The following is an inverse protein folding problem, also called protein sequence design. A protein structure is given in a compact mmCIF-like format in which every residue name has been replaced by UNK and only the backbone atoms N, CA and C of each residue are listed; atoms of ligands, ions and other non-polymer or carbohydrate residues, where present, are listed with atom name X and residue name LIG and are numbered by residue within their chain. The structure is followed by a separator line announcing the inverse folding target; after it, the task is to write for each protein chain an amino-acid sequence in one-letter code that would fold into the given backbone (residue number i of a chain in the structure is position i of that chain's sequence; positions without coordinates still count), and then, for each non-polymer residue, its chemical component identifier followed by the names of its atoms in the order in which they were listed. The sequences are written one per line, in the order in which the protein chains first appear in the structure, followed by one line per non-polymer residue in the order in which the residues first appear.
data_IF_683578768911
#
_entry.id   IF_683578768911
#
_cell.length_a   1.000
_cell.length_b   1.000
_cell.length_c   1.000
_cell.angle_alpha   90.00
_cell.angle_beta   90.00
_cell.angle_gamma   90.00
#
_symmetry.space_group_name_H-M   'P 1'
#
loop_
_entity.id
_entity.type
_entity.pdbx_description
1 polymer ?
#
# COMPACT_ATOMS: atom_id res chain seq x y z
N UNK A 1 -5.04 -42.34 26.89
CA UNK A 1 -4.82 -42.09 25.51
C UNK A 1 -6.57 -42.93 24.51
N UNK A 2 -7.12 -42.19 23.72
CA UNK A 2 -8.02 -42.16 22.59
C UNK A 2 -8.31 -40.83 22.41
N UNK A 3 -7.51 -40.59 21.39
CA UNK A 3 -8.03 -39.26 20.73
C UNK A 3 -8.98 -39.60 19.18
N UNK A 4 -10.01 -39.23 19.00
CA UNK A 4 -10.75 -38.84 17.69
C UNK A 4 -12.38 -38.13 18.19
N UNK A 5 -11.98 -36.88 17.52
CA UNK A 5 -13.13 -36.64 16.49
C UNK A 5 -12.78 -35.05 15.70
N UNK A 6 -12.84 -35.60 14.43
CA UNK A 6 -12.73 -34.73 13.28
C UNK A 6 -14.05 -34.95 12.49
N UNK A 7 -14.85 -33.71 12.55
CA UNK A 7 -15.70 -33.50 11.13
C UNK A 7 -14.71 -32.78 10.68
N UNK A 8 -14.52 -32.78 9.33
CA UNK A 8 -14.17 -31.37 8.59
C UNK A 8 -15.79 -30.93 7.71
N UNK A 9 -15.75 -30.10 8.18
CA UNK A 9 -17.04 -28.73 7.64
C UNK A 9 -16.31 -28.62 6.14
N UNK A 10 -17.19 -29.24 4.93
CA UNK A 10 -16.60 -28.43 3.84
C UNK A 10 -17.92 -27.77 3.72
N UNK A 11 -18.16 -26.45 3.54
CA UNK A 11 -18.92 -25.68 3.03
C UNK A 11 -18.58 -24.98 1.79
N UNK A 12 -18.77 -26.14 0.77
CA UNK A 12 -18.82 -25.20 -0.56
C UNK A 12 -20.33 -24.83 -1.04
N UNK A 13 -20.41 -23.71 -1.04
CA UNK A 13 -21.39 -23.10 -1.98
C UNK A 13 -21.00 -22.02 -2.98
N UNK A 14 -22.21 -22.32 -3.85
CA UNK A 14 -22.39 -22.36 -5.90
C UNK A 14 -21.92 -20.62 -5.65
N UNK A 15 -21.73 -20.02 -7.17
CA UNK A 15 -21.62 -19.07 -7.79
C UNK A 15 -23.27 -18.62 -7.98
N UNK A 16 -23.45 -17.83 -7.49
CA UNK A 16 -24.82 -16.49 -8.20
C UNK A 16 -24.93 -15.17 -7.26
N UNK A 17 -24.36 -13.99 -7.87
CA UNK A 17 -25.36 -13.17 -7.45
C UNK A 17 -25.16 -12.14 -8.15
N UNK A 18 -25.47 -11.92 -9.19
CA UNK A 18 -25.68 -10.32 -10.16
C UNK A 18 -24.77 -9.75 -9.82
N UNK A 19 -24.32 -8.70 -10.49
CA UNK A 19 -24.24 -7.55 -11.05
C UNK A 19 -24.26 -6.58 -10.60
N UNK A 20 -23.13 -5.73 -9.91
CA UNK A 20 -23.28 -4.24 -9.84
C UNK A 20 -22.31 -3.38 -10.09
N UNK A 21 -22.75 -2.84 -11.22
CA UNK A 21 -22.21 -1.63 -11.95
C UNK A 21 -20.36 -1.80 -11.67
N UNK A 22 -19.49 -1.42 -12.56
CA UNK A 22 -18.18 -0.91 -12.80
C UNK A 22 -18.26 0.37 -12.70
N UNK A 23 -18.37 0.63 -11.36
CA UNK A 23 -18.11 1.92 -10.57
C UNK A 23 -16.60 1.58 -10.20
N UNK A 24 -15.60 1.92 -10.97
CA UNK A 24 -14.20 2.32 -11.03
C UNK A 24 -14.27 3.66 -9.76
N UNK A 25 -14.95 3.98 -9.02
CA UNK A 25 -14.51 4.45 -7.20
C UNK A 25 -13.39 4.11 -7.24
N UNK A 26 -12.08 4.06 -7.56
CA UNK A 26 -11.12 3.96 -7.24
C UNK A 26 -10.99 4.87 -6.23
N UNK A 27 -11.29 5.22 -5.47
CA UNK A 27 -10.75 5.38 -3.93
C UNK A 27 -9.40 5.05 -4.11
N UNK A 28 -8.14 6.05 -3.63
CA UNK A 28 -7.09 5.67 -3.66
C UNK A 28 -6.85 4.68 -2.30
N UNK A 29 -6.66 3.44 -3.40
CA UNK A 29 -6.25 1.99 -2.68
C UNK A 29 -5.13 2.65 -1.70
N UNK A 30 -5.22 2.42 -0.10
CA UNK A 30 -4.27 2.79 0.90
C UNK A 30 -3.13 2.14 0.24
N UNK A 31 -2.47 3.14 0.38
CA UNK A 31 -1.00 2.70 -0.29
C UNK A 31 -0.14 1.39 0.60
N UNK A 32 -0.32 0.25 0.58
CA UNK A 32 0.63 -0.63 2.14
C UNK A 32 2.05 -0.55 1.64
N UNK A 33 2.35 0.26 2.78
CA UNK A 33 4.05 0.69 2.07
C UNK A 33 4.64 0.08 2.98
N UNK A 34 5.92 -1.49 2.53
CA UNK A 34 6.37 -1.39 3.29
C UNK A 34 7.63 -1.20 4.55
N UNK A 35 7.48 -1.60 5.83
CA UNK A 35 8.17 -0.96 6.60
C UNK A 35 10.01 -0.90 6.10
N UNK A 36 10.33 0.50 6.77
CA UNK A 36 11.93 1.11 6.33
C UNK A 36 12.43 0.88 7.60
N UNK A 37 13.82 0.59 7.02
CA UNK A 37 14.98 0.88 7.87
C UNK A 37 15.02 2.36 8.93
N UNK A 38 15.34 2.54 9.83
CA UNK A 38 15.18 4.01 10.54
C UNK A 38 16.23 5.22 9.65
N UNK A 39 16.73 4.60 8.82
CA UNK A 39 17.65 5.70 8.33
C UNK A 39 16.99 5.58 7.06
N UNK A 40 16.23 5.54 6.43
CA UNK A 40 15.18 5.82 5.15
C UNK A 40 13.92 6.22 5.67
N UNK A 41 13.10 7.14 5.06
CA UNK A 41 11.93 7.51 5.06
C UNK A 41 11.38 7.79 3.82
N UNK A 42 9.70 7.78 3.88
CA UNK A 42 9.17 8.15 2.52
C UNK A 42 8.84 9.62 2.25
N UNK A 43 9.08 9.98 1.59
CA UNK A 43 8.33 11.48 1.12
C UNK A 43 7.41 11.14 -0.39
N UNK A 44 6.80 12.31 -0.28
CA UNK A 44 5.69 12.04 -1.63
C UNK A 44 6.16 13.56 -2.36
N UNK A 45 5.83 12.98 -3.81
CA UNK A 45 6.42 14.48 -4.83
C UNK A 45 4.81 15.05 -4.85
N UNK A 46 3.87 14.91 -4.74
CA UNK A 46 2.38 15.16 -4.79
C UNK A 46 1.94 15.65 -3.87
N UNK A 47 0.88 16.25 -3.72
CA UNK A 47 -0.01 16.55 -2.47
C UNK A 47 -1.08 15.38 -2.45
N UNK A 48 -1.54 14.62 -3.36
CA UNK A 48 -2.01 13.67 -3.39
C UNK A 48 -1.61 12.23 -3.26
N UNK A 49 -0.28 12.03 -2.65
CA UNK A 49 0.73 11.22 -1.85
C UNK A 49 0.99 10.10 -2.95
N UNK A 50 0.72 10.14 -4.12
CA UNK A 50 0.23 8.81 -5.05
C UNK A 50 1.78 8.47 -5.49
N UNK A 51 3.01 9.36 -5.55
CA UNK A 51 3.98 9.01 -5.87
C UNK A 51 5.13 8.68 -4.55
N UNK A 52 5.39 8.11 -3.98
CA UNK A 52 6.13 7.94 -2.82
C UNK A 52 7.18 7.40 -3.47
N UNK A 53 8.70 8.21 -2.66
CA UNK A 53 9.80 8.18 -3.12
C UNK A 53 10.59 7.36 -1.69
N UNK A 54 11.64 6.75 -1.41
CA UNK A 54 12.58 6.29 -0.71
C UNK A 54 13.39 7.44 -0.28
N UNK A 55 13.90 7.81 0.80
CA UNK A 55 14.57 9.44 1.05
C UNK A 55 15.82 8.81 1.94
N UNK A 56 16.88 9.23 2.12
CA UNK A 56 17.44 9.22 3.54
C UNK A 56 16.55 10.05 4.84
N UNK A 57 16.87 9.50 5.75
CA UNK A 57 15.70 10.29 6.56
C UNK A 57 16.97 11.67 7.36
N UNK A 58 18.04 11.83 7.30
CA UNK A 58 18.98 12.43 8.32
C UNK A 58 19.11 13.74 7.62
N UNK A 59 18.37 13.95 5.98
CA UNK A 59 18.46 14.82 5.43
C UNK A 59 17.82 16.49 5.74
N UNK A 60 18.68 17.15 5.46
CA UNK A 60 18.64 18.57 5.97
C UNK A 60 17.24 19.12 4.95
N UNK A 61 16.15 20.38 5.40
CA UNK A 61 15.03 20.66 4.20
C UNK A 61 15.94 20.81 3.13
N UNK A 62 17.20 21.91 3.29
CA UNK A 62 17.25 22.31 2.03
C UNK A 62 18.07 21.06 0.57
N UNK A 63 18.48 20.23 1.41
CA UNK A 63 18.96 18.87 0.77
C UNK A 63 17.73 18.42 -0.09
N UNK A 64 16.67 18.24 0.47
CA UNK A 64 15.04 17.60 0.27
C UNK A 64 14.72 18.47 -0.38
N UNK A 65 14.59 19.73 -0.93
CA UNK A 65 13.80 20.61 -1.61
C UNK A 65 15.02 20.60 -2.64
N UNK A 66 15.89 20.55 -2.76
CA UNK A 66 16.53 19.98 -4.29
C UNK A 66 16.62 19.24 -4.69
N UNK A 67 16.08 17.68 -4.09
CA UNK A 67 16.37 16.71 -4.60
C UNK A 67 14.84 16.61 -5.26
N UNK A 68 13.51 17.00 -4.49
CA UNK A 68 12.20 17.27 -4.99
C UNK A 68 12.44 18.22 -6.49
N UNK A 69 13.47 19.29 -6.39
CA UNK A 69 12.95 20.45 -7.29
C UNK A 69 13.95 19.45 -8.96
N UNK A 70 14.79 18.70 -8.80
CA UNK A 70 15.42 17.28 -9.51
C UNK A 70 14.06 16.67 -10.03
N UNK A 71 13.56 16.15 -9.13
CA UNK A 71 12.50 14.83 -9.09
C UNK A 71 11.50 15.30 -9.94
N UNK A 72 11.13 16.42 -9.44
CA UNK A 72 9.58 17.10 -10.12
C UNK A 72 10.41 17.26 -11.54
N UNK A 73 11.51 17.80 -12.19
CA UNK A 73 11.85 18.21 -13.71
C UNK A 73 11.73 16.81 -14.71
N UNK A 74 11.51 16.11 -14.18
CA UNK A 74 11.75 14.81 -15.12
C UNK A 74 10.25 13.88 -15.07
#
# INVERSE_FOLDING_TARGET
MLAQLVPSSTHVSQPDSKESNDNSSSSPTPMELKPLPSHLKYAFLDAKQQFPIIIASNLHREQEDKLFSILRQH
#
